data_IF_573657797779
#
_entry.id   IF_573657797779
#
_cell.length_a   1.000
_cell.length_b   1.000
_cell.length_c   1.000
_cell.angle_alpha   90.00
_cell.angle_beta   90.00
_cell.angle_gamma   90.00
#
_symmetry.space_group_name_H-M   'P 1'
#
loop_
_entity.id
_entity.type
_entity.pdbx_description
1 polymer ?
#
# COMPACT_ATOMS: atom_id res chain seq x y z
N UNK A 1 5.66 -17.45 -8.05
CA UNK A 1 4.98 -16.70 -9.25
C UNK A 1 4.25 -15.86 -8.63
N UNK A 2 3.79 -14.56 -9.47
CA UNK A 2 2.56 -13.85 -8.42
C UNK A 2 1.57 -14.74 -8.75
N UNK A 3 1.09 -15.30 -9.69
CA UNK A 3 -0.42 -16.08 -9.57
C UNK A 3 -0.72 -16.85 -8.80
N UNK A 4 0.84 -17.64 -8.49
CA UNK A 4 0.28 -18.35 -7.00
C UNK A 4 0.66 -18.24 -5.67
N UNK A 5 0.69 -16.74 -5.13
CA UNK A 5 1.34 -16.19 -4.21
C UNK A 5 -0.14 -16.85 -2.87
N UNK A 6 -1.04 -16.55 -3.70
CA UNK A 6 -1.51 -17.34 -2.69
C UNK A 6 -2.19 -18.56 -2.19
N UNK A 7 -1.49 -19.55 -3.10
CA UNK A 7 -1.52 -20.90 -2.67
C UNK A 7 -0.07 -20.94 -1.38
N UNK A 8 0.94 -20.32 -1.40
CA UNK A 8 2.19 -19.93 -0.50
C UNK A 8 1.12 -19.51 0.67
N UNK A 9 0.50 -18.41 0.72
CA UNK A 9 -0.58 -17.66 2.00
C UNK A 9 -1.14 -18.69 2.63
N UNK A 10 -1.79 -19.77 1.73
CA UNK A 10 -3.09 -20.73 2.14
C UNK A 10 -1.82 -21.77 3.41
N UNK A 11 -0.83 -22.47 2.53
CA UNK A 11 -0.48 -23.72 3.06
C UNK A 11 0.13 -22.58 4.65
N UNK A 12 0.86 -21.90 4.32
CA UNK A 12 1.51 -20.94 5.64
C UNK A 12 0.19 -20.62 6.82
N UNK A 13 -1.18 -20.31 6.74
CA UNK A 13 -2.59 -20.64 7.52
C UNK A 13 -2.45 -22.33 7.78
N UNK A 14 -2.40 -22.84 6.73
CA UNK A 14 -2.89 -24.58 7.42
C UNK A 14 -1.59 -25.62 8.41
N UNK A 15 -0.37 -24.78 7.66
CA UNK A 15 0.48 -24.98 8.67
C UNK A 15 1.02 -24.59 9.70
N UNK A 16 0.92 -23.47 10.29
CA UNK A 16 0.76 -22.82 11.80
C UNK A 16 -0.66 -22.27 12.47
N UNK A 17 -1.64 -22.66 11.61
CA UNK A 17 -2.81 -22.08 12.17
C UNK A 17 -3.13 -20.99 11.93
N UNK A 18 -4.30 -20.34 11.65
CA UNK A 18 -5.24 -19.23 11.49
C UNK A 18 -5.72 -18.18 12.16
N UNK A 19 -4.72 -18.74 13.76
CA UNK A 19 -5.02 -17.69 14.92
C UNK A 19 -3.56 -17.35 14.94
N UNK A 20 -2.77 -17.93 14.55
CA UNK A 20 -1.07 -17.47 14.60
C UNK A 20 -0.66 -16.89 13.03
N UNK A 21 -1.51 -16.54 12.12
CA UNK A 21 -0.60 -16.22 10.74
C UNK A 21 -1.81 -14.76 10.89
N UNK A 22 -1.47 -13.92 10.25
CA UNK A 22 -1.90 -12.60 10.40
C UNK A 22 -1.52 -11.84 9.12
N UNK A 23 -2.10 -11.00 8.25
CA UNK A 23 -1.23 -9.46 7.42
C UNK A 23 -0.83 -8.53 8.15
N UNK A 24 0.06 -8.12 7.46
CA UNK A 24 0.56 -6.21 8.21
C UNK A 24 -0.47 -5.29 7.80
N UNK A 25 -0.82 -4.30 8.97
CA UNK A 25 -1.85 -3.25 8.50
C UNK A 25 -0.90 -2.62 7.72
N UNK A 26 -1.60 -1.80 6.48
CA UNK A 26 -0.88 -0.45 6.26
C UNK A 26 -1.84 0.90 6.45
N UNK A 27 -1.17 2.25 6.87
CA UNK A 27 -1.93 3.09 6.79
C UNK A 27 -1.30 4.00 5.36
N UNK A 28 -2.94 4.08 4.83
CA UNK A 28 -2.52 5.32 3.75
C UNK A 28 -2.88 6.76 4.21
N UNK A 29 -1.72 7.86 4.13
CA UNK A 29 -2.37 8.95 4.37
C UNK A 29 -2.65 9.88 3.43
N UNK A 30 -2.74 11.07 4.00
CA UNK A 30 -3.41 12.44 3.40
C UNK A 30 -2.15 12.94 2.91
N UNK A 31 -1.56 12.33 1.86
CA UNK A 31 -0.43 13.27 1.28
C UNK A 31 -0.85 14.79 0.32
N UNK A 32 0.16 15.49 0.44
CA UNK A 32 -0.15 16.85 -0.67
C UNK A 32 -1.31 16.98 -1.56
N UNK A 33 -1.06 16.25 -2.40
CA UNK A 33 -1.83 16.83 -3.67
C UNK A 33 -3.51 15.64 -3.36
N UNK A 34 -3.09 14.66 -2.61
CA UNK A 34 -4.52 14.07 -2.14
C UNK A 34 -5.31 14.98 -1.02
N UNK A 35 -5.05 15.56 0.39
CA UNK A 35 -5.50 16.21 1.16
C UNK A 35 -6.12 17.44 0.44
N UNK A 36 -5.58 18.02 -0.65
CA UNK A 36 -6.16 19.36 -1.23
C UNK A 36 -7.49 18.86 -2.48
N UNK A 37 -7.70 17.63 -2.80
CA UNK A 37 -8.88 17.35 -3.32
C UNK A 37 -10.09 16.57 -2.54
N UNK A 38 -9.14 16.59 -1.39
CA UNK A 38 -10.28 15.56 -0.43
C UNK A 38 -11.00 16.97 0.41
N UNK A 39 -10.01 17.41 0.66
CA UNK A 39 -10.95 19.09 1.61
C UNK A 39 -11.48 19.75 0.16
N UNK A 40 -10.58 19.73 -0.79
CA UNK A 40 -11.80 20.61 -1.93
C UNK A 40 -13.11 20.19 -2.15
N UNK A 41 -13.24 18.71 -1.90
CA UNK A 41 -14.73 17.76 -2.32
C UNK A 41 -15.65 18.27 -1.24
N UNK A 42 -14.97 18.12 -0.31
CA UNK A 42 -15.90 18.45 1.21
C UNK A 42 -16.04 19.95 1.35
N UNK A 43 -15.40 21.02 0.66
CA UNK A 43 -15.95 22.49 0.46
C UNK A 43 -16.94 22.28 -0.62
N UNK A 44 -17.18 21.77 -1.28
CA UNK A 44 -17.90 22.18 -2.54
C UNK A 44 -17.30 22.88 -3.66
N UNK A 45 -15.73 22.49 -3.28
CA UNK A 45 -15.13 23.22 -4.66
C UNK A 45 -15.30 22.06 -6.19
N UNK A 46 -15.28 23.16 -7.15
CA UNK A 46 -15.23 22.11 -8.62
C UNK A 46 -14.29 21.15 -8.60
N UNK A 47 -14.04 20.34 -8.95
CA UNK A 47 -13.39 19.32 -9.33
C UNK A 47 -11.96 19.98 -10.12
N UNK A 48 -12.31 20.60 -11.39
CA UNK A 48 -11.30 21.52 -12.21
C UNK A 48 -10.85 22.07 -11.11
N UNK A 49 -10.62 23.27 -10.66
CA UNK A 49 -10.51 23.74 -9.53
C UNK A 49 -9.89 23.05 -8.62
N UNK A 50 -10.11 22.52 -7.82
CA UNK A 50 -9.04 21.51 -6.98
C UNK A 50 -8.14 20.46 -7.76
N UNK A 51 -8.50 20.51 -8.75
CA UNK A 51 -7.05 19.49 -9.10
C UNK A 51 -6.62 20.43 -10.23
N UNK A 52 -6.59 21.60 -10.71
CA UNK A 52 -5.59 22.74 -10.78
C UNK A 52 -4.46 23.16 -9.67
N UNK A 53 -5.70 23.49 -8.54
CA UNK A 53 -5.04 23.90 -7.28
C UNK A 53 -3.53 22.59 -7.04
N UNK A 54 -4.23 21.24 -6.93
CA UNK A 54 -3.00 19.88 -6.57
C UNK A 54 -1.92 19.88 -7.34
N UNK A 55 -2.37 20.35 -9.16
CA UNK A 55 -1.30 20.49 -10.13
C UNK A 55 -0.05 21.53 -9.78
N UNK A 56 -0.67 22.63 -8.77
CA UNK A 56 0.77 23.55 -8.77
C UNK A 56 1.72 22.73 -7.51
N UNK A 57 1.32 22.03 -6.88
CA UNK A 57 2.39 20.57 -5.62
C UNK A 57 3.30 20.43 -7.03
N UNK A 58 4.59 20.61 -6.71
CA UNK A 58 5.55 20.38 -7.19
C UNK A 58 5.36 18.38 -7.22
N UNK A 59 6.39 17.88 -8.43
CA UNK A 59 6.38 16.64 -8.70
C UNK A 59 7.61 16.12 -7.76
N UNK A 60 7.66 16.28 -6.44
CA UNK A 60 8.84 15.91 -5.47
C UNK A 60 8.31 15.06 -4.62
N UNK A 61 9.41 13.66 -4.25
CA UNK A 61 9.31 12.77 -3.56
C UNK A 61 9.60 13.23 -2.20
N UNK A 62 8.02 13.27 -1.31
CA UNK A 62 8.08 13.73 0.18
C UNK A 62 7.82 14.96 0.24
N UNK A 63 7.66 15.59 -1.03
CA UNK A 63 7.00 17.36 -0.50
C UNK A 63 6.10 17.40 -0.02
N UNK A 64 5.94 18.31 0.92
CA UNK A 64 4.28 18.44 1.76
C UNK A 64 4.08 19.98 1.33
N UNK A 65 2.55 20.14 2.07
CA UNK A 65 2.28 21.47 1.72
C UNK A 65 3.16 22.60 1.73
N UNK A 66 3.75 22.34 3.09
CA UNK A 66 4.63 23.92 3.76
C UNK A 66 5.76 24.03 2.55
N UNK A 67 6.22 23.00 2.55
CA UNK A 67 7.77 22.88 1.01
C UNK A 67 6.83 23.43 0.01
N UNK A 68 5.84 23.08 -0.70
CA UNK A 68 5.36 23.55 -1.96
C UNK A 68 5.16 25.26 -1.53
N UNK A 69 4.57 25.47 -0.80
CA UNK A 69 4.43 27.01 -0.37
C UNK A 69 5.39 27.75 -0.72
N UNK A 70 6.58 26.84 0.12
CA UNK A 70 7.85 28.03 -0.04
C UNK A 70 8.66 28.23 -1.91
N UNK A 71 8.32 27.04 -2.48
CA UNK A 71 8.53 26.67 -3.82
C UNK A 71 7.99 27.13 -4.68
N UNK A 72 6.93 26.83 -4.83
CA UNK A 72 6.09 27.63 -6.13
C UNK A 72 4.98 29.08 -5.59
N UNK A 73 5.30 30.10 -6.10
CA UNK A 73 5.21 31.35 -5.79
C UNK A 73 3.60 31.66 -6.53
N UNK A 74 3.39 30.89 -7.31
CA UNK A 74 1.77 30.47 -8.00
C UNK A 74 0.53 29.93 -6.87
N UNK A 75 1.34 29.28 -6.09
CA UNK A 75 0.29 28.84 -5.13
C UNK A 75 0.05 30.06 -4.19
N UNK A 76 0.84 30.91 -3.73
CA UNK A 76 0.66 32.21 -2.65
C UNK A 76 -0.01 32.96 -3.65
N UNK A 77 0.39 33.40 -4.65
CA UNK A 77 -1.05 33.96 -5.76
C UNK A 77 -2.13 33.88 -5.97
N UNK A 78 -2.16 32.26 -6.11
CA UNK A 78 -3.61 31.76 -5.68
C UNK A 78 -4.22 32.18 -3.93
N UNK A 79 -3.65 32.01 -3.30
CA UNK A 79 -3.92 31.65 -2.56
C UNK A 79 -4.83 33.37 -1.76
N UNK A 80 -3.82 34.33 -2.26
CA UNK A 80 -4.17 35.72 -1.92
C UNK A 80 -5.35 36.42 -2.42
N UNK A 81 -5.57 35.40 -4.24
CA UNK A 81 -6.64 36.03 -5.22
C UNK A 81 -8.40 34.90 -4.51
N UNK A 82 -7.95 34.19 -3.85
CA UNK A 82 -9.62 32.62 -3.70
C UNK A 82 -9.59 32.72 -2.54
N UNK A 83 -10.24 33.41 -1.95
CA UNK A 83 -10.81 32.54 -0.72
C UNK A 83 -11.05 31.14 -0.41
N UNK A 84 -11.68 30.71 -1.34
CA UNK A 84 -11.93 29.16 -1.29
C UNK A 84 -10.74 28.81 -1.15
N UNK A 85 -9.83 28.69 -2.42
CA UNK A 85 -8.59 28.02 -2.30
C UNK A 85 -8.03 28.22 -0.88
N UNK A 86 -7.64 29.60 -0.22
CA UNK A 86 -6.97 29.62 0.98
C UNK A 86 -7.60 28.90 2.35
N UNK A 87 -9.19 28.97 2.22
CA UNK A 87 -9.51 27.61 3.08
C UNK A 87 -9.52 26.39 2.88
N UNK A 88 -9.48 26.19 1.71
CA UNK A 88 -8.89 24.43 1.35
C UNK A 88 -7.69 24.49 1.53
N UNK A 89 -6.77 24.83 1.58
CA UNK A 89 -5.31 24.88 2.05
C UNK A 89 -4.76 25.16 3.44
N UNK A 90 -6.21 26.00 4.02
CA UNK A 90 -5.75 25.79 5.28
C UNK A 90 -6.26 24.57 6.50
N UNK A 91 -7.07 24.43 5.44
CA UNK A 91 -7.86 22.47 6.38
C UNK A 91 -6.77 21.68 5.96
N UNK A 92 -6.19 21.79 4.54
CA UNK A 92 -5.34 20.96 4.15
C UNK A 92 -4.29 21.01 4.79
N UNK A 93 -3.86 21.66 5.53
CA UNK A 93 -2.56 21.63 6.11
C UNK A 93 -2.23 20.83 7.43
N UNK A 94 -3.65 21.11 8.02
CA UNK A 94 -4.18 20.88 9.30
C UNK A 94 -4.62 18.95 9.20
N UNK A 95 -4.74 18.95 8.28
CA UNK A 95 -5.07 17.19 7.97
C UNK A 95 -3.93 16.69 7.08
N UNK A 96 -3.06 17.27 6.65
CA UNK A 96 -1.72 16.71 6.12
C UNK A 96 -1.02 15.37 7.26
N UNK A 97 -0.60 14.31 6.45
CA UNK A 97 -0.09 13.40 7.24
C UNK A 97 -1.07 12.47 8.07
N UNK A 98 -1.85 12.80 8.17
CA UNK A 98 -2.91 12.01 9.11
C UNK A 98 -3.46 11.02 8.14
N UNK A 99 -3.80 9.64 9.03
CA UNK A 99 -4.15 8.66 8.25
C UNK A 99 -5.34 8.12 8.01
N UNK A 100 -5.62 8.38 6.51
CA UNK A 100 -6.67 8.50 5.95
C UNK A 100 -7.78 7.12 5.92
N UNK A 101 -7.00 6.11 5.38
CA UNK A 101 -7.47 4.91 5.43
C UNK A 101 -6.51 3.41 5.90
N UNK A 102 -6.99 2.14 6.73
CA UNK A 102 -6.33 1.27 6.71
C UNK A 102 -6.20 0.15 5.41
N UNK A 103 -5.22 -0.30 5.39
CA UNK A 103 -4.89 -1.54 4.31
C UNK A 103 -4.24 -2.57 4.68
N UNK A 104 -4.29 -3.62 3.46
CA UNK A 104 -3.20 -4.68 4.21
C UNK A 104 -1.79 -4.55 3.56
N UNK A 105 -0.45 -4.57 3.97
CA UNK A 105 0.54 -4.83 3.19
C UNK A 105 0.55 -6.12 2.18
N UNK A 106 0.98 -5.55 0.99
CA UNK A 106 0.77 -6.41 -0.31
C UNK A 106 1.72 -7.50 0.26
N UNK A 107 2.44 -7.64 0.72
CA UNK A 107 3.56 -9.09 1.01
C UNK A 107 3.88 -9.29 1.95
N UNK A 108 3.89 -8.40 3.56
CA UNK A 108 3.95 -8.77 4.91
C UNK A 108 2.98 -9.58 5.79
N UNK A 109 3.52 -10.98 6.00
CA UNK A 109 3.05 -11.45 7.02
C UNK A 109 3.74 -11.86 8.26
N UNK A 110 2.77 -11.87 9.35
CA UNK A 110 3.41 -12.55 10.58
C UNK A 110 2.88 -13.61 10.86
N UNK A 111 3.94 -14.38 11.69
CA UNK A 111 3.30 -15.54 12.09
C UNK A 111 3.96 -15.95 13.63
N UNK A 112 3.20 -16.30 14.31
CA UNK A 112 3.41 -16.81 15.71
C UNK A 112 3.45 -18.00 16.09
N UNK A 113 3.94 -18.54 17.29
CA UNK A 113 3.99 -19.76 17.92
C UNK A 113 2.78 -19.75 19.02
N UNK A 114 2.20 -18.51 19.36
CA UNK A 114 0.87 -18.64 19.66
C UNK A 114 -0.01 -17.80 19.69
N UNK A 115 -1.31 -17.93 20.17
CA UNK A 115 -2.38 -16.92 19.06
C UNK A 115 -1.60 -15.21 19.13
N UNK A 116 -2.14 -14.85 17.73
CA UNK A 116 -1.67 -13.58 17.87
C UNK A 116 -2.20 -12.03 18.37
N UNK A 117 -3.50 -12.70 18.80
CA UNK A 117 -4.19 -11.51 19.76
C UNK A 117 -3.52 -11.58 21.38
N UNK A 118 -2.79 -12.28 21.40
CA UNK A 118 -1.71 -12.11 22.66
C UNK A 118 -0.52 -11.11 22.31
N UNK A 119 -0.49 -10.63 21.34
CA UNK A 119 0.93 -9.65 21.04
C UNK A 119 0.46 -8.72 20.48
N UNK A 120 -1.33 -8.97 19.75
CA UNK A 120 -1.53 -7.54 18.86
C UNK A 120 -2.45 -7.57 19.16
N UNK A 121 -3.62 -6.01 18.84
CA UNK A 121 -4.71 -6.28 17.95
C UNK A 121 -4.67 -7.10 16.57
N UNK A 122 -5.73 -7.34 16.45
CA UNK A 122 -6.31 -7.99 15.26
C UNK A 122 -7.42 -6.93 14.71
N UNK A 123 -7.52 -7.19 13.21
CA UNK A 123 -8.77 -6.82 12.60
C UNK A 123 -9.15 -7.69 11.55
N UNK A 124 -10.44 -7.97 10.95
CA UNK A 124 -10.76 -8.59 9.92
C UNK A 124 -11.39 -7.76 8.84
N UNK A 125 -9.84 -7.40 7.73
CA UNK A 125 -9.68 -6.35 6.48
C UNK A 125 -11.47 -6.80 5.78
N UNK A 126 -11.75 -5.76 5.16
CA UNK A 126 -13.13 -5.95 4.25
C UNK A 126 -12.83 -6.90 3.00
N UNK A 127 -13.34 -8.08 2.29
CA UNK A 127 -13.39 -8.47 1.35
C UNK A 127 -12.00 -9.76 1.77
N UNK A 128 -11.57 -9.72 2.55
CA UNK A 128 -10.29 -10.78 3.18
C UNK A 128 -10.58 -12.08 3.94
N UNK A 129 -10.34 -13.52 3.77
CA UNK A 129 -10.25 -14.16 4.79
C UNK A 129 -9.84 -14.49 5.93
N UNK A 130 -8.27 -13.20 5.63
CA UNK A 130 -7.40 -13.47 6.65
C UNK A 130 -7.17 -12.35 7.78
N UNK A 131 -6.86 -12.46 9.01
CA UNK A 131 -6.65 -11.31 9.99
C UNK A 131 -5.64 -10.83 9.57
N UNK A 132 -5.90 -9.20 10.17
CA UNK A 132 -4.73 -8.51 9.71
C UNK A 132 -4.07 -7.91 11.60
N UNK A 133 -2.74 -7.42 11.63
CA UNK A 133 -2.71 -6.75 12.88
C UNK A 133 -3.24 -5.45 13.00
N UNK A 134 -3.21 -5.04 13.72
CA UNK A 134 -3.44 -3.43 14.17
C UNK A 134 -2.56 -2.65 14.09
N UNK A 135 -1.22 -3.05 14.49
CA UNK A 135 0.13 -2.13 14.24
C UNK A 135 0.85 -2.86 13.03
N UNK A 136 1.37 -1.81 12.74
CA UNK A 136 2.16 -1.56 11.41
C UNK A 136 3.36 -2.02 11.02
N UNK A 137 3.88 -2.68 9.58
CA UNK A 137 5.38 -2.87 10.08
C UNK A 137 6.88 -2.62 10.78
N UNK A 138 6.29 -1.73 11.09
CA UNK A 138 7.11 -0.38 11.69
C UNK A 138 7.17 -1.29 13.45
N UNK A 139 6.18 -1.84 13.93
CA UNK A 139 5.89 -2.09 15.27
C UNK A 139 5.62 -3.13 15.46
N UNK A 140 5.82 -4.06 14.37
CA UNK A 140 5.19 -5.40 14.64
C UNK A 140 6.42 -6.53 15.08
N UNK A 141 7.75 -5.52 15.36
CA UNK A 141 8.97 -6.09 15.95
C UNK A 141 9.19 -5.74 17.47
N UNK A 142 8.84 -4.91 17.62
CA UNK A 142 8.02 -3.95 19.24
C UNK A 142 7.54 -5.20 20.07
N UNK A 143 6.76 -6.11 19.35
CA UNK A 143 5.52 -7.39 20.51
C UNK A 143 6.57 -8.56 20.19
N UNK A 144 7.56 -8.75 19.53
CA UNK A 144 7.90 -9.89 19.49
C UNK A 144 7.17 -10.85 17.99
N UNK A 145 7.04 -10.36 17.38
CA UNK A 145 6.19 -11.14 15.67
C UNK A 145 7.24 -10.79 14.92
N UNK A 146 7.71 -11.53 13.68
CA UNK A 146 8.18 -11.57 13.34
C UNK A 146 8.16 -11.52 11.63
N UNK A 147 8.28 -10.59 10.91
CA UNK A 147 7.32 -10.38 9.31
C UNK A 147 8.27 -11.21 8.55
N UNK A 148 7.30 -11.59 7.75
CA UNK A 148 8.07 -12.25 6.70
C UNK A 148 7.47 -12.10 5.29
N UNK A 149 8.03 -11.40 4.06
CA UNK A 149 7.97 -11.09 2.81
C UNK A 149 7.61 -11.78 1.76
N UNK A 150 6.48 -12.37 1.65
CA UNK A 150 6.30 -13.29 0.46
C UNK A 150 5.41 -12.49 -0.40
N UNK A 151 6.83 -12.10 -1.23
CA UNK A 151 6.46 -11.27 -2.37
C UNK A 151 6.52 -12.15 -3.84
N UNK A 152 5.50 -11.81 -5.20
CA UNK A 152 5.53 -12.46 -6.05
C UNK A 152 5.87 -11.56 -6.93
N UNK A 153 6.95 -12.11 -7.92
CA UNK A 153 7.38 -11.61 -9.19
C UNK A 153 6.34 -11.86 -10.45
N UNK A 154 6.20 -10.89 -11.29
CA UNK A 154 5.50 -11.15 -12.46
C UNK A 154 6.45 -11.46 -13.53
N UNK A 155 7.84 -11.40 -13.56
CA UNK A 155 8.53 -12.07 -14.59
C UNK A 155 8.68 -13.10 -14.36
N UNK A 156 8.83 -13.72 -13.14
CA UNK A 156 8.23 -15.33 -12.53
C UNK A 156 7.09 -15.74 -13.28
N UNK A 157 5.90 -15.30 -13.23
CA UNK A 157 4.68 -15.67 -13.87
C UNK A 157 4.80 -15.79 -15.67
N UNK A 158 5.54 -14.90 -16.25
CA UNK A 158 5.53 -14.63 -17.33
C UNK A 158 6.70 -16.02 -18.09
N UNK A 159 7.59 -16.54 -17.10
CA UNK A 159 8.18 -17.31 -17.58
C UNK A 159 7.54 -18.87 -17.30
N UNK A 160 6.48 -19.02 -16.13
CA UNK A 160 5.81 -19.99 -15.76
C UNK A 160 4.66 -20.32 -17.13
N UNK A 161 4.29 -19.51 -17.77
CA UNK A 161 3.30 -19.39 -19.05
C UNK A 161 3.75 -19.71 -20.25
N UNK A 162 5.52 -19.27 -20.34
CA UNK A 162 6.06 -19.29 -21.09
C UNK A 162 6.22 -20.84 -21.54
N UNK A 163 6.70 -21.55 -20.09
CA UNK A 163 6.89 -22.95 -20.19
C UNK A 163 5.68 -24.12 -20.12
N UNK A 164 4.49 -23.28 -19.99
CA UNK A 164 3.22 -24.33 -19.91
C UNK A 164 3.23 -24.61 -21.73
N UNK A 165 3.30 -22.68 -22.27
CA UNK A 165 2.91 -22.90 -23.78
C UNK A 165 4.13 -24.07 -24.45
N UNK A 166 5.31 -23.78 -24.18
CA UNK A 166 6.27 -25.30 -24.67
C UNK A 166 5.81 -26.45 -24.37
N UNK A 167 5.53 -26.78 -23.04
CA UNK A 167 4.72 -27.72 -22.94
C UNK A 167 3.91 -28.53 -23.77
N UNK A 168 2.57 -27.55 -23.87
CA UNK A 168 1.13 -27.98 -24.81
C UNK A 168 1.54 -28.00 -25.90
N UNK A 169 2.49 -27.03 -26.65
CA UNK A 169 2.87 -26.90 -28.18
C UNK A 169 3.76 -28.17 -28.40
N UNK A 170 4.93 -28.18 -27.28
CA UNK A 170 5.90 -29.02 -27.88
C UNK A 170 6.16 -30.44 -27.26
N UNK A 171 5.45 -30.88 -26.36
CA UNK A 171 5.44 -31.83 -25.09
C UNK A 171 6.80 -31.88 -24.50
N UNK A 172 7.55 -31.01 -24.57
CA UNK A 172 8.69 -30.54 -23.78
C UNK A 172 8.60 -29.84 -22.92
N UNK A 173 8.81 -30.77 -21.31
CA UNK A 173 8.34 -29.70 -19.97
C UNK A 173 10.50 -29.32 -19.63
N UNK A 174 10.53 -28.40 -19.63
CA UNK A 174 11.98 -27.72 -19.08
C UNK A 174 11.91 -27.66 -17.81
N UNK A 175 13.15 -28.48 -17.18
CA UNK A 175 13.43 -27.87 -15.78
C UNK A 175 14.81 -27.46 -15.60
N UNK A 176 14.52 -25.45 -15.31
CA UNK A 176 15.76 -25.27 -14.99
C UNK A 176 16.87 -25.97 -14.36
N UNK A 177 16.34 -26.77 -12.93
CA UNK A 177 17.16 -27.42 -12.34
C UNK A 177 17.99 -28.60 -13.13
N UNK A 178 17.61 -29.14 -13.72
CA UNK A 178 18.17 -30.32 -14.00
C UNK A 178 18.48 -29.87 -15.63
N UNK A 179 18.65 -28.83 -16.29
CA UNK A 179 19.01 -28.92 -17.70
C UNK A 179 20.47 -27.68 -17.83
N UNK A 180 21.11 -27.71 -16.10
CA UNK A 180 21.85 -26.77 -16.42
C UNK A 180 22.33 -25.18 -17.16
N UNK A 181 21.28 -24.52 -17.33
CA UNK A 181 21.28 -23.22 -17.79
C UNK A 181 21.99 -22.47 -17.14
N UNK A 182 23.19 -22.42 -17.60
CA UNK A 182 24.03 -21.45 -16.96
C UNK A 182 23.94 -20.25 -17.69
#
# INVERSE_FOLDING_TARGET
CQARRQEILDYVVEKYGRVNVAQIITFGKLLAKGVIRDVARVLDMPYSKADAMAKLIPDELGIDLKGSYEKEPKIKELLESDPQAKRTWEYALALEGLNRNAGTHAAGVVISNEPLWQKTPLFKPTGLDTLATQYSGKYVEDVDLIKFDFLGLKTLTVIEEALQLIEKRHGKRINFVEENIE
#
